data_IF_876648270476
#
_entry.id   IF_876648270476
#
_cell.length_a   1.000
_cell.length_b   1.000
_cell.length_c   1.000
_cell.angle_alpha   90.00
_cell.angle_beta   90.00
_cell.angle_gamma   90.00
#
_symmetry.space_group_name_H-M   'P 1'
#
loop_
_entity.id
_entity.type
_entity.pdbx_description
1 polymer ?
#
# COMPACT_ATOMS: atom_id res chain seq x y z
N UNK A 1 14.89 4.14 1.79
CA UNK A 1 13.94 4.25 0.13
C UNK A 1 13.65 2.94 -0.38
N UNK A 2 12.16 2.57 -1.05
CA UNK A 2 11.70 1.54 -1.47
C UNK A 2 11.06 1.86 -2.46
N UNK A 3 11.63 0.70 -3.86
CA UNK A 3 11.42 1.33 -5.22
C UNK A 3 10.37 -0.25 -5.81
N UNK A 4 8.90 0.38 -6.06
CA UNK A 4 8.48 -0.38 -6.40
C UNK A 4 8.57 -0.67 -8.15
N UNK A 5 8.92 -1.91 -8.66
CA UNK A 5 9.00 -2.12 -9.62
C UNK A 5 7.78 -3.19 -10.33
N UNK A 6 7.27 -3.66 -9.92
CA UNK A 6 5.44 -4.26 -10.62
C UNK A 6 4.28 -3.42 -9.77
N UNK A 7 3.44 -3.68 -9.93
CA UNK A 7 1.74 -2.87 -9.46
C UNK A 7 1.56 -4.26 -8.56
N UNK A 8 1.93 -5.10 -8.03
CA UNK A 8 1.64 -6.62 -7.00
C UNK A 8 1.96 -6.08 -5.56
N UNK A 9 2.46 -5.28 -5.08
CA UNK A 9 2.64 -4.77 -4.31
C UNK A 9 3.97 -5.06 -3.55
N UNK A 10 4.42 -4.62 -2.10
CA UNK A 10 5.94 -4.88 -1.81
C UNK A 10 5.96 -5.04 -0.11
N UNK A 11 6.48 -6.30 0.65
CA UNK A 11 6.29 -6.34 2.03
C UNK A 11 7.40 -5.44 2.66
N UNK A 12 7.10 -4.93 3.35
CA UNK A 12 7.91 -4.09 4.11
C UNK A 12 7.68 -3.93 5.83
N UNK A 13 8.73 -3.65 6.48
CA UNK A 13 8.64 -3.41 8.05
C UNK A 13 9.84 -2.53 8.33
N UNK A 14 10.10 -1.46 9.53
CA UNK A 14 10.98 -0.88 9.84
C UNK A 14 11.19 -0.70 11.01
N UNK A 15 12.32 -0.40 11.24
CA UNK A 15 12.50 -0.35 13.01
C UNK A 15 12.39 1.18 13.91
N UNK A 16 11.91 1.92 13.02
CA UNK A 16 11.35 2.99 13.67
C UNK A 16 10.16 3.63 13.17
N UNK A 17 9.40 4.57 13.48
CA UNK A 17 8.09 4.53 13.26
C UNK A 17 8.09 5.19 12.00
N UNK A 18 6.88 5.20 11.01
CA UNK A 18 7.24 6.16 9.54
C UNK A 18 5.79 6.89 9.18
N UNK A 19 6.16 7.57 9.09
CA UNK A 19 5.46 9.10 8.58
C UNK A 19 5.08 8.82 7.30
N UNK A 20 3.79 7.67 6.66
CA UNK A 20 3.48 8.07 5.35
C UNK A 20 3.56 9.05 4.29
N UNK A 21 2.61 10.47 5.05
CA UNK A 21 2.44 11.64 4.66
C UNK A 21 3.82 12.46 4.10
N UNK A 22 4.57 11.96 4.79
CA UNK A 22 5.85 12.53 4.72
C UNK A 22 6.79 12.08 3.53
N UNK A 23 6.67 10.80 2.80
CA UNK A 23 7.03 10.15 2.11
C UNK A 23 7.14 10.77 0.80
N UNK A 24 8.31 10.79 0.16
CA UNK A 24 9.00 11.84 -1.19
C UNK A 24 9.18 10.72 -2.61
N UNK A 25 8.91 10.86 -3.02
CA UNK A 25 8.50 10.36 -4.68
C UNK A 25 9.71 10.75 -5.20
N UNK A 26 10.12 9.92 -6.01
CA UNK A 26 10.96 10.24 -7.15
C UNK A 26 10.58 9.44 -8.26
N UNK A 27 11.11 9.62 -9.12
CA UNK A 27 11.40 9.14 -10.94
C UNK A 27 12.13 7.89 -10.97
N UNK A 28 12.61 7.37 -12.12
CA UNK A 28 13.95 6.64 -12.41
C UNK A 28 14.96 7.63 -12.77
N UNK A 29 14.95 8.72 -12.52
CA UNK A 29 16.18 10.02 -12.62
C UNK A 29 16.33 10.63 -11.66
N UNK A 30 15.48 10.25 -10.52
CA UNK A 30 15.21 11.00 -9.02
C UNK A 30 14.80 12.47 -9.13
N UNK A 31 14.32 12.42 -9.77
CA UNK A 31 13.65 13.89 -9.83
C UNK A 31 12.35 14.00 -9.35
N UNK A 32 12.18 14.87 -8.12
CA UNK A 32 10.62 14.87 -7.09
C UNK A 32 9.55 15.08 -7.83
N UNK A 33 8.91 13.95 -7.57
CA UNK A 33 7.22 14.17 -7.97
C UNK A 33 6.27 14.49 -7.20
N UNK A 34 5.36 15.31 -7.21
CA UNK A 34 4.66 16.24 -6.20
C UNK A 34 3.64 14.84 -5.94
N UNK A 35 3.76 14.32 -6.45
CA UNK A 35 2.02 12.82 -6.32
C UNK A 35 2.59 11.84 -5.36
N UNK A 36 2.01 11.98 -4.24
CA UNK A 36 2.38 10.97 -3.27
C UNK A 36 1.28 9.72 -3.87
N UNK A 37 1.55 8.72 -4.47
CA UNK A 37 0.28 7.75 -4.56
C UNK A 37 1.13 6.07 -3.73
N UNK A 38 1.43 6.49 -3.08
CA UNK A 38 2.34 5.46 -2.19
C UNK A 38 0.96 5.01 -1.43
N UNK A 39 0.50 3.91 -1.26
CA UNK A 39 -0.58 3.32 -0.63
C UNK A 39 0.22 2.28 0.48
N UNK A 40 -0.19 1.98 1.50
CA UNK A 40 0.21 1.32 2.68
C UNK A 40 -0.94 0.48 3.20
N UNK A 41 -0.93 -0.90 3.19
CA UNK A 41 -2.08 -2.21 3.72
C UNK A 41 -1.28 -2.55 4.75
N UNK A 42 -2.20 -2.93 5.52
CA UNK A 42 -2.44 -4.28 6.93
C UNK A 42 -3.35 -5.05 6.31
N UNK A 43 -3.13 -6.26 7.04
CA UNK A 43 -3.92 -7.17 6.71
C UNK A 43 -4.48 -7.52 7.81
N UNK A 44 -6.03 -7.37 7.93
CA UNK A 44 -7.05 -7.44 9.29
C UNK A 44 -7.13 -8.85 9.47
N UNK A 45 -8.35 -9.44 8.74
CA UNK A 45 -8.71 -10.64 8.75
C UNK A 45 -8.44 -11.98 7.16
N UNK A 46 -8.73 -12.74 8.53
CA UNK A 46 -8.40 -13.95 6.90
C UNK A 46 -10.13 -14.58 6.75
N UNK A 47 -10.81 -14.47 5.71
CA UNK A 47 -12.09 -15.09 5.50
C UNK A 47 -12.18 -16.03 4.34
N UNK A 48 -13.36 -16.73 4.58
CA UNK A 48 -13.59 -18.11 4.02
C UNK A 48 -14.70 -17.56 3.08
N UNK A 49 -14.71 -17.30 2.01
CA UNK A 49 -15.80 -17.31 0.68
C UNK A 49 -16.43 -18.54 0.98
N UNK A 50 -17.87 -19.01 0.41
CA UNK A 50 -18.37 -20.14 -0.20
C UNK A 50 -18.16 -20.73 -1.35
N UNK A 51 -17.44 -20.29 -1.88
CA UNK A 51 -16.63 -20.63 -3.39
C UNK A 51 -15.31 -20.84 -3.29
N UNK A 52 -14.50 -21.71 -2.40
CA UNK A 52 -13.45 -22.30 -1.89
C UNK A 52 -11.85 -21.45 -2.12
N UNK A 53 -12.06 -20.50 -1.82
CA UNK A 53 -11.11 -19.53 -2.38
C UNK A 53 -11.28 -18.63 -0.80
N UNK A 54 -9.93 -18.76 0.11
CA UNK A 54 -9.91 -18.07 1.14
C UNK A 54 -9.12 -16.68 1.03
N UNK A 55 -9.16 -15.61 1.40
CA UNK A 55 -9.22 -14.12 1.02
C UNK A 55 -8.24 -13.57 2.40
N UNK A 56 -7.61 -12.86 2.15
CA UNK A 56 -7.02 -11.60 2.93
C UNK A 56 -7.50 -10.19 3.13
N UNK A 57 -8.09 -9.89 3.85
CA UNK A 57 -8.46 -8.33 4.28
C UNK A 57 -7.90 -7.55 4.45
N UNK A 58 -6.96 -6.50 3.13
CA UNK A 58 -6.20 -5.49 2.95
C UNK A 58 -7.06 -3.78 3.65
N UNK A 59 -6.58 -3.29 4.53
CA UNK A 59 -6.86 -2.35 5.42
C UNK A 59 -5.91 -1.48 5.03
N UNK A 60 -6.07 -0.20 4.39
CA UNK A 60 -5.22 1.02 4.37
C UNK A 60 -4.91 1.45 5.49
N UNK A 61 -3.64 2.01 5.83
CA UNK A 61 -2.96 2.79 6.91
C UNK A 61 -2.85 4.25 6.46
N UNK A 62 -2.62 5.04 7.21
CA UNK A 62 -2.95 6.04 7.30
C UNK A 62 -1.89 6.80 8.11
N UNK A 63 -1.15 7.78 8.23
CA UNK A 63 -1.04 8.94 8.77
C UNK A 63 0.98 8.21 9.51
N UNK A 64 1.17 7.94 10.83
CA UNK A 64 2.24 7.35 11.49
C UNK A 64 2.66 5.70 11.98
N UNK A 65 2.62 4.99 10.83
CA UNK A 65 2.84 3.68 11.22
C UNK A 65 3.85 3.77 12.28
N UNK A 66 3.54 2.86 13.80
CA UNK A 66 4.13 2.25 14.34
C UNK A 66 5.65 1.32 14.26
N UNK A 67 6.76 1.50 14.40
CA UNK A 67 8.44 0.76 14.74
C UNK A 67 7.53 -1.16 14.27
N UNK A 68 8.34 -1.53 13.44
CA UNK A 68 7.97 -3.18 13.66
C UNK A 68 6.85 -3.60 12.53
N UNK A 69 5.80 -2.64 12.05
CA UNK A 69 4.83 -3.18 11.73
C UNK A 69 5.27 -3.65 10.53
N UNK A 70 4.35 -4.76 10.08
CA UNK A 70 4.61 -5.34 8.77
C UNK A 70 3.19 -4.35 8.32
N UNK A 71 3.47 -4.26 6.92
CA UNK A 71 2.70 -3.80 5.83
C UNK A 71 2.90 -4.38 4.53
N UNK A 72 2.02 -4.02 3.33
CA UNK A 72 2.24 -4.03 2.32
C UNK A 72 1.83 -2.37 1.21
N UNK A 73 3.53 -2.51 0.80
CA UNK A 73 3.30 -1.05 0.12
C UNK A 73 2.73 -1.35 -1.86
N UNK A 74 2.16 -0.33 -2.25
CA UNK A 74 1.61 -0.64 -3.52
C UNK A 74 1.69 0.76 -4.01
N UNK A 75 2.32 1.00 -5.31
CA UNK A 75 2.65 2.43 -5.81
C UNK A 75 2.60 2.57 -7.15
N UNK A 76 2.83 3.06 -7.91
CA UNK A 76 3.27 3.49 -9.28
C UNK A 76 4.17 2.13 -10.33
N UNK A 77 4.38 1.77 -10.89
CA UNK A 77 5.65 1.10 -11.69
C UNK A 77 6.61 2.53 -11.46
N UNK A 78 7.60 1.88 -11.59
CA UNK A 78 9.27 2.39 -12.23
C UNK A 78 9.04 3.86 -11.10
N UNK A 79 8.56 4.05 -10.04
CA UNK A 79 8.45 5.10 -8.71
C UNK A 79 9.26 4.55 -7.61
N UNK A 80 10.09 5.63 -7.16
CA UNK A 80 10.98 5.66 -5.99
C UNK A 80 10.77 6.04 -4.88
N UNK A 81 9.83 5.29 -3.80
CA UNK A 81 9.77 5.96 -2.38
C UNK A 81 10.59 6.18 -1.41
N UNK A 82 10.58 7.27 -0.35
CA UNK A 82 11.64 7.80 0.53
C UNK A 82 10.56 7.58 1.22
N UNK A 83 10.84 6.97 2.10
CA UNK A 83 9.92 6.83 3.89
C UNK A 83 10.42 7.20 4.51
N UNK A 84 10.13 8.16 5.01
CA UNK A 84 10.50 9.08 6.54
C UNK A 84 10.38 8.16 7.74
N UNK A 85 11.56 7.94 8.31
CA UNK A 85 11.39 7.39 10.17
C UNK A 85 11.03 8.59 11.05
N UNK A 86 10.24 8.53 11.33
CA UNK A 86 9.92 9.89 12.51
C UNK A 86 10.07 9.32 13.89
N UNK A 87 10.33 10.10 15.07
CA UNK A 87 10.42 9.92 16.55
C UNK A 87 8.77 10.40 16.94
N UNK A 88 8.28 10.91 16.51
CA UNK A 88 6.45 11.04 16.55
C UNK A 88 5.68 10.09 16.80
N UNK A 89 4.42 10.39 18.16
CA UNK A 89 3.85 9.47 18.19
C UNK A 89 3.14 8.00 16.74
N UNK A 90 3.00 7.55 16.95
CA UNK A 90 2.07 6.56 16.20
C UNK A 90 0.77 6.94 16.22
N UNK A 91 0.19 7.25 15.25
CA UNK A 91 -1.39 7.78 14.85
C UNK A 91 -1.64 6.76 14.06
N UNK A 92 -1.78 5.61 12.99
CA UNK A 92 -1.97 4.74 12.42
C UNK A 92 -2.66 3.14 13.25
N UNK A 93 -3.77 3.13 13.04
CA UNK A 93 -4.59 1.98 14.02
C UNK A 93 -4.12 0.32 13.08
N UNK A 94 -3.27 0.09 13.70
CA UNK A 94 -2.61 -1.41 13.67
C UNK A 94 -3.06 -2.58 14.60
N UNK A 95 -3.98 -2.33 15.44
CA UNK A 95 -4.45 -3.43 16.52
C UNK A 95 -4.77 -4.52 15.48
N UNK A 96 -5.60 -4.50 14.54
CA UNK A 96 -6.05 -5.79 13.95
C UNK A 96 -5.45 -6.35 12.87
N UNK A 97 -3.68 -5.46 13.06
CA UNK A 97 -2.41 -6.29 11.84
C UNK A 97 -2.11 -7.70 12.17
N UNK A 98 -2.44 -8.55 11.26
CA UNK A 98 -1.91 -9.61 11.13
C UNK A 98 -0.85 -10.05 10.01
N UNK A 99 -0.15 -8.90 9.76
CA UNK A 99 1.30 -8.77 9.26
C UNK A 99 3.08 -8.99 10.31
N UNK A 100 3.41 -9.63 10.44
CA UNK A 100 4.46 -9.80 11.20
C UNK A 100 5.81 -9.33 10.74
N UNK A 101 6.49 -7.96 11.25
CA UNK A 101 7.67 -7.57 10.55
C UNK A 101 8.83 -8.40 10.93
N UNK A 102 9.55 -8.67 10.21
CA UNK A 102 11.09 -9.32 10.48
C UNK A 102 12.06 -8.49 9.86
N UNK A 103 12.65 -8.01 11.24
CA UNK A 103 13.44 -7.28 11.05
C UNK A 103 15.03 -7.47 11.07
N UNK A 104 15.60 -8.51 10.99
CA UNK A 104 16.09 -9.27 10.76
C UNK A 104 16.48 -10.34 9.58
N UNK A 105 17.44 -11.52 9.79
CA UNK A 105 17.30 -12.74 9.35
C UNK A 105 16.20 -13.63 10.32
N UNK A 106 15.38 -13.96 9.31
CA UNK A 106 14.29 -15.25 10.37
C UNK A 106 14.27 -16.45 9.47
N UNK A 107 14.43 -17.89 10.11
CA UNK A 107 14.24 -18.92 9.45
C UNK A 107 12.74 -19.19 9.40
N UNK A 108 11.56 -19.51 9.00
CA UNK A 108 10.70 -19.57 8.33
C UNK A 108 10.52 -21.25 8.98
N UNK A 109 11.63 -21.88 9.36
CA UNK A 109 11.95 -23.91 9.22
C UNK A 109 10.61 -24.06 10.66
N UNK A 110 10.76 -22.95 11.56
CA UNK A 110 9.44 -23.58 13.05
C UNK A 110 8.52 -22.95 12.61
N UNK A 111 7.93 -22.20 11.44
CA UNK A 111 6.70 -21.26 11.06
C UNK A 111 6.19 -21.88 9.88
N UNK A 112 6.94 -23.67 9.49
CA UNK A 112 5.51 -24.35 8.37
C UNK A 112 4.30 -24.41 8.58
N UNK A 113 3.49 -24.78 7.89
CA UNK A 113 2.25 -25.14 7.80
C UNK A 113 1.27 -24.06 7.49
N UNK A 114 0.07 -24.40 7.54
CA UNK A 114 -1.09 -23.44 6.54
C UNK A 114 -1.53 -22.31 7.78
N UNK A 115 -0.54 -21.77 8.89
CA UNK A 115 -0.70 -21.01 9.57
C UNK A 115 -0.37 -19.42 9.21
N UNK A 116 1.04 -19.87 8.26
CA UNK A 116 1.99 -18.52 8.25
C UNK A 116 2.39 -19.04 6.54
N UNK A 117 2.20 -17.83 5.84
CA UNK A 117 2.22 -17.17 4.42
C UNK A 117 3.04 -15.99 4.07
N UNK A 118 3.96 -16.05 3.07
CA UNK A 118 4.41 -15.35 2.33
C UNK A 118 4.30 -14.59 1.35
N UNK A 119 3.65 -13.20 1.12
CA UNK A 119 3.16 -12.24 0.11
C UNK A 119 4.31 -12.82 -1.16
N UNK A 120 3.68 -13.13 -2.08
CA UNK A 120 4.78 -12.72 -3.20
C UNK A 120 3.11 -12.56 -4.51
N UNK A 121 3.41 -11.52 -5.36
CA UNK A 121 2.81 -11.43 -6.81
C UNK A 121 1.25 -11.14 -6.63
N UNK A 122 1.05 -10.48 -5.30
CA UNK A 122 -0.33 -10.37 -4.89
C UNK A 122 -1.18 -11.14 -4.17
N UNK A 123 -0.58 -12.71 -4.13
CA UNK A 123 -1.25 -13.71 -3.26
C UNK A 123 -0.28 -13.81 -1.95
N UNK A 124 -0.58 -14.52 -0.98
CA UNK A 124 -0.16 -15.08 0.11
C UNK A 124 -0.08 -16.78 0.05
N UNK A 125 1.24 -16.98 -0.25
CA UNK A 125 1.65 -18.47 0.13
C UNK A 125 1.93 -18.99 1.24
N UNK A 126 1.75 -20.38 1.32
CA UNK A 126 2.19 -20.89 2.44
C UNK A 126 3.18 -21.07 2.71
N UNK A 127 3.87 -20.66 3.69
CA UNK A 127 5.67 -20.98 4.06
C UNK A 127 5.78 -22.10 4.16
N UNK A 128 6.97 -22.49 3.20
CA UNK A 128 7.32 -23.98 3.38
C UNK A 128 8.81 -23.85 3.04
N UNK A 129 9.30 -23.75 4.35
CA UNK A 129 11.65 -23.76 4.32
C UNK A 129 11.98 -22.51 3.84
N UNK A 130 11.00 -21.41 3.93
CA UNK A 130 11.39 -19.63 3.42
C UNK A 130 12.22 -19.39 4.47
N UNK A 131 13.60 -18.73 4.35
CA UNK A 131 14.46 -17.93 5.22
C UNK A 131 14.27 -16.82 4.50
N UNK A 132 13.72 -15.98 5.79
CA UNK A 132 14.22 -14.17 5.46
C UNK A 132 15.79 -13.76 5.79
N UNK A 133 16.37 -13.54 5.03
CA UNK A 133 17.94 -13.47 5.22
C UNK A 133 18.11 -11.99 4.70
N UNK A 134 18.78 -11.20 5.86
CA UNK A 134 19.23 -9.48 5.93
C UNK A 134 20.41 -9.97 4.60
N UNK A 135 20.15 -10.16 3.28
CA UNK A 135 21.03 -9.85 2.34
C UNK A 135 21.62 -8.50 2.63
N UNK A 136 22.57 -8.40 2.33
CA UNK A 136 23.53 -7.20 1.90
C UNK A 136 23.17 -6.97 0.53
N UNK A 137 22.52 -7.09 -0.51
CA UNK A 137 22.22 -6.64 -1.80
C UNK A 137 22.79 -5.71 -2.46
N UNK A 138 23.63 -5.67 -2.69
CA UNK A 138 24.25 -4.16 -3.41
C UNK A 138 23.24 -4.46 -4.52
N UNK A 139 22.65 -3.36 -4.39
CA UNK A 139 21.71 -2.77 -5.12
C UNK A 139 22.59 -2.48 -6.52
N UNK A 140 21.63 -3.23 -7.71
CA UNK A 140 22.24 -2.92 -9.06
C UNK A 140 22.80 -1.27 -9.52
N UNK A 141 21.85 -0.42 -9.03
CA UNK A 141 21.81 0.86 -8.76
C UNK A 141 23.53 1.56 -8.53
N UNK A 142 24.36 1.82 -9.60
CA UNK A 142 25.39 2.24 -9.31
C UNK A 142 26.03 3.45 -9.11
N UNK A 143 24.70 4.36 -8.59
CA UNK A 143 25.20 5.97 -8.10
C UNK A 143 23.95 6.01 -7.61
N UNK A 144 23.69 6.49 -6.81
CA UNK A 144 22.88 7.44 -6.07
C UNK A 144 22.90 9.10 -5.63
N UNK A 145 22.71 9.66 -5.57
CA UNK A 145 22.54 11.22 -6.21
C UNK A 145 23.36 11.59 -4.20
N UNK A 146 23.95 12.34 -3.87
CA UNK A 146 24.74 12.74 -3.03
C UNK A 146 23.52 13.02 -2.18
N UNK A 147 23.61 12.50 -0.62
CA UNK A 147 22.56 12.74 0.31
C UNK A 147 21.44 11.47 0.42
N UNK A 148 21.46 10.64 -0.55
CA UNK A 148 20.34 9.05 -0.19
C UNK A 148 21.05 8.30 0.37
N UNK A 149 21.10 7.58 1.34
CA UNK A 149 21.71 6.49 1.86
C UNK A 149 20.07 4.88 1.60
N UNK A 150 20.91 4.39 0.72
CA UNK A 150 19.58 3.11 0.87
C UNK A 150 19.89 2.57 1.88
N UNK A 151 19.15 2.30 2.22
CA UNK A 151 18.26 1.24 3.71
C UNK A 151 18.51 0.06 3.38
N UNK A 152 19.73 -0.49 2.08
CA UNK A 152 20.00 -1.38 1.73
C UNK A 152 20.45 -2.64 3.01
N UNK A 153 20.84 -2.13 3.99
CA UNK A 153 21.12 -2.74 5.15
C UNK A 153 19.68 -3.63 6.00
N UNK A 154 18.82 -3.23 5.50
CA UNK A 154 17.57 -2.86 6.61
C UNK A 154 16.17 -3.17 5.73
N UNK A 155 16.18 -3.39 4.55
CA UNK A 155 14.76 -3.56 4.01
C UNK A 155 14.12 -4.70 4.69
N UNK A 156 13.23 -4.53 5.43
CA UNK A 156 12.79 -5.59 6.36
C UNK A 156 11.18 -6.26 5.31
N UNK A 157 11.22 -7.14 5.86
CA UNK A 157 9.94 -7.89 5.26
C UNK A 157 9.19 -8.32 6.29
N UNK A 158 7.82 -8.82 5.86
CA UNK A 158 6.83 -9.81 6.51
C UNK A 158 6.15 -10.56 6.08
N UNK A 159 5.71 -11.48 6.90
CA UNK A 159 4.96 -12.44 6.58
C UNK A 159 3.45 -12.35 7.59
N UNK A 160 2.49 -12.87 6.68
CA UNK A 160 1.00 -13.16 7.61
C UNK A 160 1.46 -14.17 8.22
N UNK A 161 0.67 -14.44 10.11
CA UNK A 161 0.49 -14.89 10.83
C UNK A 161 -1.42 -14.98 11.14
N UNK A 162 -2.00 -16.29 10.46
CA UNK A 162 -3.43 -16.37 10.56
C UNK A 162 -3.61 -16.51 11.87
N UNK A 163 -3.26 -16.42 12.93
CA UNK A 163 -3.58 -17.02 14.14
C UNK A 163 -3.54 -18.63 13.97
N UNK A 164 -4.42 -18.59 13.50
CA UNK A 164 -4.71 -20.60 13.14
C UNK A 164 -4.40 -20.66 12.03
N UNK A 165 -4.32 -22.40 12.63
CA UNK A 165 -3.90 -23.34 10.56
C UNK A 165 -5.45 -22.86 9.83
N UNK A 166 -5.09 -22.74 8.26
CA UNK A 166 -5.99 -22.04 7.05
C UNK A 166 -6.20 -23.32 6.29
N UNK A 167 -7.04 -24.27 5.88
CA UNK A 167 -7.14 -24.94 5.01
C UNK A 167 -6.70 -24.43 3.62
N UNK A 168 -5.87 -23.65 3.29
CA UNK A 168 -5.54 -23.36 1.60
C UNK A 168 -4.11 -23.23 1.51
N UNK A 169 -3.51 -23.41 0.68
CA UNK A 169 -2.23 -23.45 -0.13
C UNK A 169 -1.54 -22.27 -0.57
N UNK A 170 -2.93 -21.10 -0.85
CA UNK A 170 -2.57 -19.72 -1.12
C UNK A 170 -3.93 -18.89 -0.74
N UNK A 171 -3.72 -17.92 -0.56
CA UNK A 171 -4.63 -16.51 0.03
C UNK A 171 -4.46 -15.30 -0.79
N UNK A 172 -5.70 -15.13 -1.52
CA UNK A 172 -5.84 -14.06 -2.03
C UNK A 172 -5.75 -12.67 -1.35
N UNK A 173 -4.94 -11.76 -1.52
CA UNK A 173 -5.27 -10.43 -0.92
C UNK A 173 -5.55 -9.57 -2.03
N UNK A 174 -6.89 -8.58 -0.79
CA UNK A 174 -7.98 -7.92 -1.51
C UNK A 174 -7.85 -6.67 -0.96
N UNK A 175 -7.34 -5.79 -1.55
CA UNK A 175 -7.28 -4.25 -0.93
C UNK A 175 -8.95 -3.86 -0.63
N UNK A 176 -9.14 -3.58 0.44
CA UNK A 176 -10.28 -2.52 0.44
C UNK A 176 -10.23 -1.31 0.34
N UNK A 177 -10.51 -1.47 -1.33
CA UNK A 177 -10.51 -0.02 -2.25
C UNK A 177 -11.95 0.81 -1.84
N UNK A 178 -12.76 0.43 -0.64
CA UNK A 178 -13.75 1.51 -0.44
C UNK A 178 -13.35 2.55 0.93
N UNK A 179 -12.61 3.51 0.06
CA UNK A 179 -12.54 4.71 1.02
C UNK A 179 -13.95 4.86 1.34
N UNK A 180 -13.96 4.95 2.37
CA UNK A 180 -16.18 4.83 3.02
C UNK A 180 -15.33 6.41 3.46
N UNK A 181 -15.16 7.11 2.53
CA UNK A 181 -15.33 8.81 2.55
C UNK A 181 -14.87 8.84 0.71
N UNK A 182 -15.66 9.69 0.06
CA UNK A 182 -15.35 10.50 -0.65
C UNK A 182 -14.29 11.53 -0.17
N UNK A 183 -12.73 10.78 -0.21
CA UNK A 183 -11.67 12.14 -0.12
C UNK A 183 -11.85 12.81 -1.39
N UNK A 184 -12.35 14.09 -1.07
CA UNK A 184 -12.68 15.11 -1.53
C UNK A 184 -12.08 14.75 -3.07
N UNK A 185 -13.38 14.48 -3.85
CA UNK A 185 -13.10 14.30 -5.63
C UNK A 185 -12.30 15.56 -5.42
N UNK A 186 -11.14 15.90 -6.24
CA UNK A 186 -10.46 17.29 -7.03
C UNK A 186 -11.64 17.45 -7.37
N UNK A 187 -12.16 18.24 -7.46
CA UNK A 187 -13.30 18.91 -8.08
C UNK A 187 -12.39 20.12 -9.12
N UNK A 188 -12.13 19.26 -10.14
CA UNK A 188 -11.77 19.99 -11.24
C UNK A 188 -12.28 21.03 -11.58
N UNK A 189 -12.20 22.46 -11.13
CA UNK A 189 -13.18 23.48 -11.53
C UNK A 189 -13.44 23.77 -12.51
N UNK A 190 -13.82 22.42 -13.02
CA UNK A 190 -14.22 22.35 -14.94
C UNK A 190 -15.23 23.42 -14.88
N UNK A 191 -15.24 24.55 -15.36
CA UNK A 191 -16.35 25.64 -15.72
C UNK A 191 -17.86 25.19 -16.71
N UNK A 192 -17.63 23.65 -17.00
CA UNK A 192 -18.54 23.45 -17.58
C UNK A 192 -19.71 22.85 -17.18
N UNK A 193 -21.13 22.65 -18.19
CA UNK A 193 -21.83 22.67 -17.38
C UNK A 193 -22.50 21.10 -18.05
N UNK A 194 -22.79 19.88 -17.36
CA UNK A 194 -23.63 18.58 -18.17
C UNK A 194 -24.96 18.82 -17.32
N UNK A 195 -25.60 18.26 -18.19
CA UNK A 195 -26.61 17.76 -18.18
C UNK A 195 -27.32 16.38 -16.96
N UNK A 196 -28.25 15.75 -17.00
CA UNK A 196 -28.67 14.81 -15.66
C UNK A 196 -28.06 13.51 -16.14
N UNK A 197 -27.47 13.43 -17.76
CA UNK A 197 -27.16 12.10 -18.63
C UNK A 197 -25.82 12.11 -18.20
N UNK A 198 -25.28 13.27 -17.46
CA UNK A 198 -23.49 13.95 -17.43
C UNK A 198 -22.73 13.84 -19.34
N UNK A 199 -23.77 13.92 -19.94
CA UNK A 199 -23.05 14.49 -20.75
C UNK A 199 -22.45 16.62 -20.71
N UNK A 200 -21.55 16.82 -21.47
CA UNK A 200 -20.77 17.98 -21.59
C UNK A 200 -22.44 19.27 -22.34
N UNK A 201 -22.35 19.97 -22.05
CA UNK A 201 -23.41 21.27 -23.04
C UNK A 201 -22.73 22.58 -22.84
N UNK A 202 -22.45 22.71 -23.94
CA UNK A 202 -21.08 24.04 -24.38
C UNK A 202 -21.96 25.54 -23.95
N UNK A 203 -23.51 24.61 -24.11
CA UNK A 203 -24.37 26.37 -24.43
C UNK A 203 -25.84 26.01 -23.67
N UNK A 204 -25.95 25.57 -22.26
CA UNK A 204 -26.84 25.79 -21.68
C UNK A 204 -27.77 26.52 -21.62
N UNK A 205 -29.01 25.92 -22.27
CA UNK A 205 -30.75 27.00 -22.10
C UNK A 205 -31.32 26.48 -20.85
N UNK A 206 -32.21 27.30 -20.98
CA UNK A 206 -33.55 26.82 -19.74
C UNK A 206 -33.52 25.47 -18.87
N UNK A 207 -33.21 25.05 -18.13
CA UNK A 207 -33.32 23.66 -17.93
C UNK A 207 -32.30 23.38 -16.73
N UNK A 208 -32.13 22.59 -15.91
CA UNK A 208 -31.43 21.72 -14.77
C UNK A 208 -29.76 21.21 -15.21
N UNK A 209 -28.78 21.39 -14.60
CA UNK A 209 -27.72 20.99 -14.90
C UNK A 209 -26.36 21.04 -13.99
N UNK A 210 -25.36 19.86 -13.73
CA UNK A 210 -24.68 20.06 -13.19
C UNK A 210 -23.46 21.11 -13.56
N UNK A 211 -22.95 22.01 -12.38
CA UNK A 211 -22.17 22.83 -12.58
C UNK A 211 -21.12 22.83 -11.88
N UNK A 212 -19.66 22.57 -11.49
CA UNK A 212 -18.84 22.63 -10.23
C UNK A 212 -19.52 21.32 -9.22
N UNK A 213 -20.08 20.49 -9.79
CA UNK A 213 -20.78 19.53 -8.82
C UNK A 213 -21.89 19.61 -8.06
N UNK A 214 -22.34 21.25 -8.42
CA UNK A 214 -23.88 21.18 -7.77
C UNK A 214 -25.06 21.62 -8.58
N UNK A 215 -26.40 21.20 -8.38
CA UNK A 215 -27.49 21.37 -9.40
C UNK A 215 -27.47 23.10 -9.44
N UNK A 216 -27.18 23.53 -10.81
CA UNK A 216 -27.87 24.83 -11.23
C UNK A 216 -29.29 24.91 -11.79
N UNK A 217 -29.99 25.61 -11.66
CA UNK A 217 -31.33 25.79 -12.41
C UNK A 217 -31.03 26.62 -13.61
N UNK A 218 -31.09 27.07 -14.35
CA UNK A 218 -31.43 28.31 -15.81
C UNK A 218 -32.56 28.62 -16.48
N UNK A 219 -32.79 29.34 -15.60
CA UNK A 219 -34.23 29.92 -16.10
C UNK A 219 -34.49 30.30 -17.59
#
# INVERSE_FOLDING_TARGET
MVNITKATGKTFAYEENIDLGSTQVLDADFNTLEDNDLMAYQATAVTNQATSQMKVEGRLLNGIVPAQTGMILYGSQDRIYVLTPTTAAATADVKDNKLVGVLGSLSMDDKQGSRYFIYSGGMFYVSSGHSFSTRSGQSSVSSFPSGYSYASKYAYKCYLDCGEPVNAKALTFILDDTPTGITSARVDRDDNFYNLMGLKVARPVKGIYIHHGKKVIIK
#
